data_IF_382332758910
#
_entry.id   IF_382332758910
#
_cell.length_a   1.000
_cell.length_b   1.000
_cell.length_c   1.000
_cell.angle_alpha   90.00
_cell.angle_beta   90.00
_cell.angle_gamma   90.00
#
_symmetry.space_group_name_H-M   'P 1'
#
loop_
_entity.id
_entity.type
_entity.pdbx_description
1 polymer ?
#
# COMPACT_ATOMS: atom_id res chain seq x y z
N UNK A 1 -39.17 -38.37 -12.18
CA UNK A 1 -39.51 -37.50 -11.41
C UNK A 1 -37.75 -37.32 -10.87
N UNK A 2 -36.66 -36.22 -10.94
CA UNK A 2 -35.40 -36.03 -10.94
C UNK A 2 -35.21 -35.29 -9.36
N UNK A 3 -34.56 -36.16 -8.54
CA UNK A 3 -34.17 -35.59 -7.03
C UNK A 3 -33.04 -34.95 -7.04
N UNK A 4 -32.94 -33.56 -7.33
CA UNK A 4 -32.20 -32.19 -7.08
C UNK A 4 -31.65 -32.83 -5.58
N UNK A 5 -29.99 -32.86 -5.79
CA UNK A 5 -29.05 -32.97 -4.91
C UNK A 5 -29.10 -31.43 -4.43
N UNK A 6 -28.84 -32.08 -3.10
CA UNK A 6 -28.84 -30.39 -1.98
C UNK A 6 -27.57 -29.47 -2.33
N UNK A 7 -27.65 -28.53 -2.39
CA UNK A 7 -26.86 -27.21 -2.53
C UNK A 7 -25.92 -27.48 -1.40
N UNK A 8 -24.62 -27.91 -1.38
CA UNK A 8 -23.64 -28.01 0.08
C UNK A 8 -23.49 -26.52 0.43
N UNK A 9 -24.04 -26.37 1.63
CA UNK A 9 -24.37 -25.46 2.55
C UNK A 9 -22.89 -24.94 3.26
N UNK A 10 -22.14 -24.02 3.08
CA UNK A 10 -20.49 -24.09 3.25
C UNK A 10 -20.47 -23.40 4.79
N UNK A 11 -20.15 -23.90 5.75
CA UNK A 11 -20.09 -23.51 7.48
C UNK A 11 -19.65 -21.77 7.35
N UNK A 12 -20.69 -21.20 7.94
CA UNK A 12 -20.11 -19.65 8.17
C UNK A 12 -18.40 -19.70 8.34
N UNK A 13 -17.88 -20.00 9.48
CA UNK A 13 -16.50 -20.48 10.12
C UNK A 13 -15.50 -20.32 9.37
N UNK A 14 -16.02 -21.32 7.92
CA UNK A 14 -14.70 -21.58 7.24
C UNK A 14 -14.79 -20.51 6.47
N UNK A 15 -15.70 -19.69 5.53
CA UNK A 15 -15.82 -18.58 4.80
C UNK A 15 -14.60 -17.06 6.11
N UNK A 16 -15.22 -17.20 7.12
CA UNK A 16 -14.40 -16.16 8.22
C UNK A 16 -12.62 -16.03 7.79
N UNK A 17 -12.41 -17.66 8.24
CA UNK A 17 -11.28 -17.90 8.45
C UNK A 17 -10.57 -17.91 6.91
N UNK A 18 -11.40 -18.43 5.57
CA UNK A 18 -10.82 -17.50 3.76
C UNK A 18 -10.44 -16.40 4.06
N UNK A 19 -11.59 -15.65 4.44
CA UNK A 19 -11.63 -13.77 4.44
C UNK A 19 -10.03 -13.48 4.93
N UNK A 20 -9.92 -13.70 6.55
CA UNK A 20 -8.46 -13.52 6.92
C UNK A 20 -7.50 -13.65 6.52
N UNK A 21 -7.43 -15.14 5.72
CA UNK A 21 -6.14 -15.42 5.43
C UNK A 21 -5.75 -14.75 3.97
N UNK A 22 -6.94 -14.50 2.80
CA UNK A 22 -6.57 -14.03 2.01
C UNK A 22 -6.36 -12.68 1.86
N UNK A 23 -7.07 -11.38 3.12
CA UNK A 23 -6.50 -10.53 3.68
C UNK A 23 -5.11 -10.07 4.24
N UNK A 24 -4.76 -11.47 4.78
CA UNK A 24 -3.43 -11.23 5.41
C UNK A 24 -2.61 -11.68 4.02
N UNK A 25 -3.09 -12.35 3.15
CA UNK A 25 -1.96 -12.38 2.21
C UNK A 25 -1.98 -11.39 0.85
N UNK A 26 -2.98 -10.29 1.50
CA UNK A 26 -2.97 -9.27 0.26
C UNK A 26 -1.91 -7.97 1.38
N UNK A 27 -2.09 -8.18 1.80
CA UNK A 27 -1.40 -6.93 3.17
C UNK A 27 0.34 -7.41 2.69
N UNK A 28 0.66 -8.91 3.30
CA UNK A 28 2.00 -9.15 2.61
C UNK A 28 2.38 -8.54 1.36
N UNK A 29 1.50 -8.64 0.10
CA UNK A 29 1.67 -8.53 -0.99
C UNK A 29 1.92 -6.98 -1.13
N UNK A 30 1.42 -6.28 -0.63
CA UNK A 30 1.22 -4.45 -0.73
C UNK A 30 2.81 -4.58 0.14
N UNK A 31 3.08 -4.61 1.23
CA UNK A 31 4.66 -4.65 1.75
C UNK A 31 5.49 -4.91 1.37
N UNK A 32 5.62 -6.15 0.35
CA UNK A 32 6.86 -6.77 -0.19
C UNK A 32 7.17 -5.87 -1.98
N UNK A 33 5.68 -5.22 -2.11
CA UNK A 33 5.57 -3.98 -3.45
C UNK A 33 6.38 -3.44 -3.10
N UNK A 34 6.07 -2.33 -1.35
CA UNK A 34 5.88 -1.03 -1.26
C UNK A 34 7.99 -1.54 -0.54
N UNK A 35 8.49 -2.34 0.20
CA UNK A 35 9.92 -3.06 0.43
C UNK A 35 10.51 -2.79 -0.72
N UNK A 36 10.67 -3.78 -2.50
CA UNK A 36 10.72 -3.59 -3.11
C UNK A 36 11.16 -2.00 -3.75
N UNK A 37 10.28 -1.77 -3.84
CA UNK A 37 9.97 -0.31 -4.19
C UNK A 37 10.98 0.96 -3.37
N UNK A 38 11.49 0.64 -1.98
CA UNK A 38 11.92 1.29 -1.36
C UNK A 38 13.33 1.13 -1.62
N UNK A 39 13.56 -0.48 -2.18
CA UNK A 39 15.33 -1.25 -2.36
C UNK A 39 15.24 -0.53 -3.94
N UNK A 40 14.72 0.51 -4.68
CA UNK A 40 15.18 1.00 -5.61
C UNK A 40 14.60 0.62 -7.01
N UNK A 41 13.42 -1.00 -6.81
CA UNK A 41 12.85 -1.43 -7.95
C UNK A 41 11.46 -1.15 -7.84
N UNK A 42 11.27 -0.14 -8.57
CA UNK A 42 9.97 0.56 -8.95
C UNK A 42 9.02 0.13 -9.80
N UNK A 43 9.27 -1.27 -10.22
CA UNK A 43 8.40 -1.97 -11.15
C UNK A 43 8.46 -3.45 -10.84
N UNK A 44 8.96 -4.18 -9.67
CA UNK A 44 9.12 -5.21 -9.27
C UNK A 44 8.81 -6.46 -10.12
N UNK A 45 8.74 -7.48 -10.48
CA UNK A 45 8.26 -8.40 -11.06
C UNK A 45 7.11 -9.24 -10.30
N UNK A 46 6.52 -9.95 -10.81
CA UNK A 46 5.16 -10.37 -10.05
C UNK A 46 5.97 -11.82 -9.45
N UNK A 47 7.14 -12.44 -9.53
CA UNK A 47 7.66 -13.45 -9.19
C UNK A 47 8.68 -12.82 -8.27
N UNK A 48 9.23 -11.61 -8.32
CA UNK A 48 10.12 -11.23 -6.82
C UNK A 48 9.33 -10.44 -5.88
N UNK A 49 7.84 -10.20 -6.24
CA UNK A 49 6.88 -9.64 -5.19
C UNK A 49 6.55 -11.38 -4.93
N UNK A 50 5.87 -12.25 -5.68
CA UNK A 50 5.55 -13.48 -5.11
C UNK A 50 6.50 -13.57 -3.95
N UNK A 51 7.97 -13.78 -4.32
CA UNK A 51 9.29 -14.21 -3.20
C UNK A 51 9.17 -13.61 -1.94
N UNK A 52 9.14 -12.20 -2.25
CA UNK A 52 9.53 -11.65 -1.20
C UNK A 52 8.07 -11.88 0.14
N UNK A 53 6.90 -11.65 -0.69
CA UNK A 53 5.30 -11.72 0.38
C UNK A 53 5.29 -13.25 0.88
N UNK A 54 6.24 -14.18 0.38
CA UNK A 54 6.33 -15.25 0.97
C UNK A 54 4.89 -16.42 0.34
N UNK A 55 4.51 -15.71 -0.90
CA UNK A 55 3.67 -16.59 -1.49
C UNK A 55 3.26 -17.21 -2.64
N UNK A 56 2.54 -17.90 -3.28
CA UNK A 56 2.97 -18.32 -4.64
C UNK A 56 2.45 -17.10 -5.83
N UNK A 57 3.35 -17.06 -6.70
CA UNK A 57 2.93 -16.44 -7.79
C UNK A 57 1.51 -16.09 -8.24
N UNK A 58 0.61 -17.32 -8.52
CA UNK A 58 -0.85 -18.00 -8.81
C UNK A 58 -1.76 -16.64 -7.62
N UNK A 59 -1.20 -16.54 -6.46
CA UNK A 59 -1.74 -15.94 -5.43
C UNK A 59 -1.85 -14.51 -5.64
N UNK A 60 -0.60 -13.80 -6.19
CA UNK A 60 -0.63 -12.41 -6.35
C UNK A 60 -1.51 -12.01 -7.23
N UNK A 61 -1.83 -13.24 -8.88
CA UNK A 61 -2.73 -12.35 -9.74
C UNK A 61 -4.23 -12.92 -9.20
N UNK A 62 -4.45 -13.83 -8.11
CA UNK A 62 -5.77 -14.42 -7.99
C UNK A 62 -6.05 -13.22 -6.90
N UNK A 63 -5.27 -12.76 -6.28
CA UNK A 63 -6.16 -11.42 -5.32
C UNK A 63 -5.75 -9.97 -6.08
N UNK A 64 -4.67 -9.86 -7.01
CA UNK A 64 -4.70 -8.54 -7.97
C UNK A 64 -5.12 -8.99 -8.88
N UNK A 65 -5.91 -8.38 -9.77
CA UNK A 65 -6.68 -8.60 -11.35
C UNK A 65 -5.66 -7.72 -12.18
N UNK A 66 -5.37 -6.35 -11.83
CA UNK A 66 -4.02 -6.05 -12.46
C UNK A 66 -3.15 -5.01 -11.69
N UNK A 67 -2.25 -4.07 -12.17
CA UNK A 67 -1.36 -3.89 -11.25
C UNK A 67 -1.82 -2.62 -11.02
N UNK A 68 -3.04 -1.64 -11.13
CA UNK A 68 -3.95 -0.80 -10.75
C UNK A 68 -4.34 -1.25 -9.54
N UNK A 69 -5.02 -2.05 -9.25
CA UNK A 69 -5.49 -2.69 -8.10
C UNK A 69 -4.63 -2.86 -6.68
N UNK A 70 -3.15 -3.21 -7.56
CA UNK A 70 -1.97 -3.16 -6.46
C UNK A 70 -1.49 -2.06 -5.78
N UNK A 71 -1.41 -0.76 -7.11
CA UNK A 71 -1.37 0.53 -6.70
C UNK A 71 -2.56 1.18 -5.73
N UNK A 72 -3.55 0.82 -5.85
CA UNK A 72 -4.79 1.24 -5.14
C UNK A 72 -4.59 1.37 -3.64
N UNK A 73 -3.63 -0.22 -3.37
CA UNK A 73 -3.71 -0.50 -2.34
C UNK A 73 -2.41 0.46 -1.71
N UNK A 74 -1.50 -0.53 -2.07
CA UNK A 74 -0.43 0.45 -1.56
C UNK A 74 -0.43 1.90 -1.45
N UNK A 75 -1.27 2.50 -2.14
CA UNK A 75 -1.83 4.24 -1.86
C UNK A 75 -2.10 3.87 -0.87
N UNK A 76 -3.43 3.31 -0.04
CA UNK A 76 -4.63 3.71 0.80
C UNK A 76 -3.27 3.00 1.75
N UNK A 77 -2.62 2.41 1.93
CA UNK A 77 -1.75 1.77 3.40
C UNK A 77 -0.59 3.04 3.32
N UNK A 78 -0.03 3.84 1.83
CA UNK A 78 0.72 4.94 2.48
C UNK A 78 -0.32 5.84 3.31
N UNK A 79 -1.27 6.21 2.81
CA UNK A 79 -2.52 7.26 3.14
C UNK A 79 -2.63 7.16 4.89
N UNK A 80 -2.79 6.17 5.73
CA UNK A 80 -2.45 5.57 6.68
C UNK A 80 -1.42 5.54 7.37
N UNK A 81 -0.29 5.40 6.97
CA UNK A 81 1.08 5.20 7.21
C UNK A 81 1.39 6.83 7.74
N UNK A 82 1.04 8.30 6.59
CA UNK A 82 1.01 9.48 6.57
C UNK A 82 0.53 9.70 8.07
N UNK A 83 -1.07 9.46 7.77
CA UNK A 83 -1.74 10.50 8.93
C UNK A 83 -1.41 9.69 10.38
N UNK A 84 -0.76 8.60 10.82
CA UNK A 84 -0.28 8.16 11.70
C UNK A 84 0.92 9.11 12.04
N UNK A 85 1.78 9.32 11.10
CA UNK A 85 3.19 10.28 11.17
C UNK A 85 2.70 11.64 11.82
N UNK A 86 1.85 12.33 10.68
CA UNK A 86 1.11 13.55 11.09
C UNK A 86 1.11 13.62 12.28
N UNK A 87 -0.35 12.72 12.79
CA UNK A 87 -0.66 12.90 14.33
C UNK A 87 -0.34 12.54 15.22
N UNK A 88 1.47 12.37 15.02
CA UNK A 88 1.89 12.04 16.21
C UNK A 88 2.52 13.24 16.93
N UNK A 89 2.47 13.94 17.93
CA UNK A 89 2.99 15.16 18.36
C UNK A 89 4.25 14.89 18.38
N UNK A 90 4.80 16.79 17.81
CA UNK A 90 6.26 17.16 17.92
C UNK A 90 6.51 17.56 19.26
N UNK A 91 7.61 16.62 20.29
CA UNK A 91 7.63 17.24 21.07
C UNK A 91 9.06 18.30 21.72
N UNK A 92 9.42 18.58 22.79
CA UNK A 92 10.60 19.22 22.90
C UNK A 92 10.24 20.24 24.05
N UNK A 93 10.76 20.55 24.66
CA UNK A 93 11.09 21.92 25.56
C UNK A 93 11.34 23.06 25.47
N UNK A 94 12.47 23.35 24.06
CA UNK A 94 13.04 24.22 23.25
C UNK A 94 12.10 24.51 22.09
N UNK A 95 12.72 25.31 21.30
CA UNK A 95 12.17 25.75 19.70
C UNK A 95 13.01 25.09 18.86
N UNK A 96 14.27 24.76 19.53
CA UNK A 96 15.36 23.57 18.44
C UNK A 96 15.19 22.42 18.31
N UNK A 97 14.56 21.62 19.61
CA UNK A 97 13.94 20.60 19.99
C UNK A 97 12.81 20.31 19.00
N UNK A 98 12.04 20.98 19.27
CA UNK A 98 10.62 21.04 18.24
C UNK A 98 11.02 21.11 16.88
N UNK A 99 11.11 22.20 16.47
CA UNK A 99 12.47 22.14 15.12
C UNK A 99 12.87 21.02 14.32
N UNK A 100 13.50 20.26 15.39
CA UNK A 100 14.34 18.97 14.93
C UNK A 100 13.32 17.59 14.82
N UNK A 101 12.30 17.92 15.93
CA UNK A 101 11.30 16.40 15.29
C UNK A 101 10.15 17.14 14.43
N UNK A 102 10.34 18.30 14.03
CA UNK A 102 9.37 18.91 12.75
C UNK A 102 10.49 18.07 11.42
N UNK A 103 11.67 18.68 11.66
CA UNK A 103 12.45 17.98 10.34
C UNK A 103 12.41 16.50 10.45
N UNK A 104 12.68 15.37 11.16
CA UNK A 104 12.14 14.30 11.47
C UNK A 104 11.57 13.65 11.19
N UNK A 105 10.09 14.51 11.51
CA UNK A 105 8.20 14.16 10.88
C UNK A 105 8.63 14.14 9.37
N UNK A 106 8.82 15.23 8.89
CA UNK A 106 8.87 15.33 7.47
C UNK A 106 9.87 14.83 6.51
N UNK A 107 11.18 14.02 7.20
CA UNK A 107 11.69 12.89 6.46
C UNK A 107 10.91 11.03 6.45
N UNK A 108 10.49 11.31 8.06
CA UNK A 108 9.47 10.08 7.61
C UNK A 108 8.63 10.37 6.75
N UNK A 109 7.70 10.96 6.63
CA UNK A 109 6.89 11.57 5.83
C UNK A 109 7.40 10.76 3.61
N UNK A 110 8.18 11.76 3.87
CA UNK A 110 8.87 11.39 2.71
C UNK A 110 9.38 10.29 2.51
N UNK A 111 9.78 9.26 2.81
CA UNK A 111 9.97 8.07 3.02
C UNK A 111 9.17 7.27 2.72
N UNK A 112 8.14 7.41 3.15
CA UNK A 112 6.67 6.96 2.97
C UNK A 112 6.14 7.05 1.72
N UNK A 113 6.08 8.16 0.86
CA UNK A 113 5.78 8.70 0.20
C UNK A 113 6.52 8.53 -1.38
N UNK A 114 8.05 8.48 -1.56
CA UNK A 114 8.83 9.24 -2.31
C UNK A 114 9.02 7.58 -3.07
N UNK A 115 8.45 6.51 -2.28
CA UNK A 115 8.82 4.95 -3.24
C UNK A 115 7.67 4.45 -3.99
N UNK A 116 6.50 4.95 -3.27
CA UNK A 116 5.11 5.21 -3.88
C UNK A 116 5.21 5.74 -5.18
N UNK A 117 5.39 7.20 -5.37
CA UNK A 117 5.85 8.21 -6.27
C UNK A 117 6.42 7.18 -7.67
N UNK A 118 7.54 7.03 -7.05
CA UNK A 118 8.58 6.44 -7.91
C UNK A 118 7.83 5.18 -8.80
N UNK A 119 6.99 4.22 -7.96
CA UNK A 119 6.34 2.97 -8.37
C UNK A 119 5.24 3.55 -9.32
N UNK A 120 4.21 4.10 -9.44
CA UNK A 120 3.26 5.10 -9.92
C UNK A 120 3.94 5.84 -11.26
N UNK A 121 5.20 6.23 -11.27
CA UNK A 121 5.18 6.91 -12.40
C UNK A 121 5.37 6.44 -13.41
N UNK A 122 5.87 5.09 -13.17
CA UNK A 122 6.70 3.78 -14.30
C UNK A 122 4.86 3.40 -14.87
N UNK A 123 3.89 3.35 -14.25
CA UNK A 123 2.60 3.25 -14.75
C UNK A 123 1.56 4.16 -14.96
N UNK A 124 2.17 5.54 -15.04
CA UNK A 124 0.91 6.61 -14.53
C UNK A 124 0.32 6.82 -16.08
N UNK A 125 0.94 6.69 -17.22
CA UNK A 125 0.68 6.88 -18.37
C UNK A 125 -0.71 5.66 -18.79
N UNK A 126 -0.73 4.98 -18.11
CA UNK A 126 -1.56 3.28 -18.75
C UNK A 126 -3.35 3.68 -17.52
N UNK A 127 -3.35 4.54 -16.52
CA UNK A 127 -3.84 4.30 -15.67
C UNK A 127 -4.39 6.05 -14.83
N UNK A 128 -5.79 5.94 -15.46
CA UNK A 128 -6.33 7.37 -14.64
C UNK A 128 -6.47 7.62 -13.26
N UNK A 129 -6.44 6.34 -12.71
CA UNK A 129 -6.41 6.50 -10.78
C UNK A 129 -4.86 7.12 -10.63
N UNK A 130 -3.91 6.67 -11.44
CA UNK A 130 -2.45 6.93 -11.28
C UNK A 130 -2.06 8.26 -11.19
N UNK A 131 -2.66 8.65 -12.03
CA UNK A 131 -2.60 10.22 -12.79
C UNK A 131 -2.92 11.32 -11.81
N UNK A 132 -4.55 10.72 -11.10
CA UNK A 132 -5.01 11.02 -10.56
C UNK A 132 -4.50 11.44 -8.56
N UNK A 133 -3.82 10.67 -8.44
CA UNK A 133 -3.34 10.02 -7.16
C UNK A 133 -2.21 10.89 -7.20
N UNK A 134 -1.18 10.93 -8.39
CA UNK A 134 0.38 11.79 -8.90
C UNK A 134 -0.34 13.14 -7.85
N UNK A 135 -1.34 13.55 -8.72
CA UNK A 135 -2.10 14.99 -8.98
C UNK A 135 -2.30 15.33 -7.23
N UNK A 136 -3.10 14.64 -6.60
CA UNK A 136 -3.24 14.51 -5.34
C UNK A 136 -1.90 14.71 -4.28
N UNK A 137 -0.76 13.97 -4.59
CA UNK A 137 0.05 13.55 -3.51
C UNK A 137 0.93 14.91 -3.92
N UNK A 138 0.96 15.40 -4.81
CA UNK A 138 1.81 16.65 -5.20
C UNK A 138 1.36 17.38 -4.35
N UNK A 139 0.00 17.72 -4.64
CA UNK A 139 -0.69 18.65 -3.57
C UNK A 139 -0.59 18.85 -2.48
N UNK A 140 -0.39 17.56 -2.16
CA UNK A 140 -0.33 17.02 -0.08
C UNK A 140 1.10 17.53 0.08
N UNK A 141 2.26 17.05 -0.49
CA UNK A 141 3.50 17.51 -0.60
C UNK A 141 3.72 19.06 -0.32
N UNK A 142 3.00 19.66 -1.38
CA UNK A 142 3.15 21.47 -1.45
C UNK A 142 2.30 21.58 -0.26
N UNK A 143 1.33 21.18 0.56
CA UNK A 143 0.93 21.73 1.85
C UNK A 143 1.61 21.20 3.03
N UNK A 144 2.78 19.72 3.05
CA UNK A 144 3.32 19.55 3.90
C UNK A 144 4.52 20.52 4.00
N UNK A 145 5.20 21.16 2.76
CA UNK A 145 6.13 22.35 2.60
C UNK A 145 6.20 23.91 2.92
N UNK A 146 4.95 24.00 2.90
CA UNK A 146 4.23 25.42 3.40
C UNK A 146 3.64 25.57 4.58
N UNK A 147 3.16 24.47 5.28
CA UNK A 147 3.14 24.75 7.04
C UNK A 147 4.22 23.87 7.52
#
# INVERSE_FOLDING_TARGET
>A
MAKAAPAKVMKPEIRAGRHERSDASRRKIVDAMLELAREGDPAPSADAVAERAGVGRRTVFRLFKDMESLYREMHATMIERIEHIRATAIEGETWRERFAGLIERRVRLFEEIMPIEAAADVHRHQSAFLRDAHAANTQMLRDIMLF
#
